data_IF_987365110192
#
_entry.id   IF_987365110192
#
_cell.length_a   1.000
_cell.length_b   1.000
_cell.length_c   1.000
_cell.angle_alpha   90.00
_cell.angle_beta   90.00
_cell.angle_gamma   90.00
#
_symmetry.space_group_name_H-M   'P 1'
#
loop_
_entity.id
_entity.type
_entity.pdbx_description
1 polymer ?
#
# COMPACT_ATOMS: atom_id res chain seq x y z
N UNK A 1 9.40 -18.32 -23.75
CA UNK A 1 10.52 -17.64 -22.71
C UNK A 1 9.82 -16.39 -22.31
N UNK A 2 9.82 -15.56 -23.28
CA UNK A 2 9.32 -13.98 -22.89
C UNK A 2 8.18 -13.82 -21.90
N UNK A 3 7.17 -14.38 -21.47
CA UNK A 3 6.05 -14.65 -21.14
C UNK A 3 6.78 -14.39 -19.52
N UNK A 4 8.03 -15.41 -18.72
CA UNK A 4 8.38 -15.72 -17.91
C UNK A 4 8.89 -14.00 -17.01
N UNK A 5 9.79 -13.96 -17.90
CA UNK A 5 10.57 -12.16 -17.69
C UNK A 5 9.86 -11.50 -17.78
N UNK A 6 8.74 -10.77 -18.63
CA UNK A 6 7.53 -10.03 -18.54
C UNK A 6 6.73 -10.15 -17.32
N UNK A 7 6.40 -11.47 -16.87
CA UNK A 7 5.85 -11.74 -15.20
C UNK A 7 6.78 -10.95 -14.26
N UNK A 8 8.15 -11.48 -14.71
CA UNK A 8 8.77 -10.64 -13.15
C UNK A 8 9.23 -9.42 -13.05
N UNK A 9 9.19 -9.11 -14.14
CA UNK A 9 9.09 -7.60 -14.52
C UNK A 9 8.14 -6.41 -14.22
N UNK A 10 6.85 -7.51 -14.22
CA UNK A 10 5.59 -7.01 -14.09
C UNK A 10 5.54 -5.80 -13.05
N UNK A 11 5.49 -4.32 -13.38
CA UNK A 11 5.18 -3.30 -12.32
C UNK A 11 3.61 -2.66 -12.37
N UNK A 12 3.45 -1.95 -11.35
CA UNK A 12 1.92 -1.68 -10.41
C UNK A 12 2.21 -0.50 -11.33
N UNK A 13 1.04 0.16 -12.29
CA UNK A 13 1.03 1.42 -12.60
C UNK A 13 0.77 2.76 -11.41
N UNK A 14 1.09 3.76 -12.01
CA UNK A 14 0.73 4.34 -11.02
C UNK A 14 -0.91 4.57 -11.07
N UNK A 15 -1.70 4.75 -9.99
CA UNK A 15 -3.24 5.14 -10.07
C UNK A 15 -3.76 3.45 -10.05
N UNK A 16 -2.87 2.51 -10.60
CA UNK A 16 -3.68 1.07 -10.88
C UNK A 16 -4.28 0.61 -9.23
N UNK A 17 -5.21 0.02 -9.26
CA UNK A 17 -5.79 -0.53 -8.16
C UNK A 17 -5.04 -1.97 -8.03
N UNK A 18 -4.98 -2.41 -6.62
CA UNK A 18 -4.40 -3.58 -6.59
C UNK A 18 -5.30 -4.78 -6.69
N UNK A 19 -6.43 -4.73 -6.80
CA UNK A 19 -7.20 -5.84 -7.91
C UNK A 19 -6.98 -5.84 -9.21
N UNK A 20 -7.44 -4.70 -9.97
CA UNK A 20 -6.90 -4.66 -10.98
C UNK A 20 -5.22 -5.20 -11.84
N UNK A 21 -4.37 -5.21 -10.74
CA UNK A 21 -3.03 -5.41 -11.31
C UNK A 21 -2.79 -6.87 -10.63
N UNK A 22 -3.44 -7.61 -9.72
CA UNK A 22 -3.67 -9.02 -9.92
C UNK A 22 -4.30 -9.57 -11.07
N UNK A 23 -5.37 -9.31 -11.29
CA UNK A 23 -5.62 -9.88 -12.68
C UNK A 23 -4.97 -9.65 -14.12
N UNK A 24 -4.08 -8.56 -14.04
CA UNK A 24 -3.22 -8.54 -14.78
C UNK A 24 -2.19 -9.51 -15.07
N UNK A 25 -1.65 -9.57 -13.52
CA UNK A 25 -0.79 -10.75 -13.18
C UNK A 25 -0.97 -12.29 -13.34
N UNK A 26 -2.52 -12.22 -12.95
CA UNK A 26 -2.83 -13.83 -13.32
C UNK A 26 -3.41 -14.29 -14.50
N UNK A 27 -3.51 -13.04 -15.30
CA UNK A 27 -3.56 -13.48 -17.03
C UNK A 27 -1.95 -13.30 -17.70
N UNK A 28 -0.94 -12.88 -17.07
CA UNK A 28 0.49 -13.10 -18.02
C UNK A 28 0.53 -14.43 -17.45
N UNK A 29 0.48 -14.91 -15.88
CA UNK A 29 1.06 -15.76 -15.54
C UNK A 29 0.58 -17.15 -16.30
N UNK A 30 -0.81 -17.35 -16.21
CA UNK A 30 -1.51 -18.50 -17.57
C UNK A 30 -0.89 -18.30 -18.42
N UNK A 31 -0.21 -17.58 -19.62
CA UNK A 31 0.90 -17.05 -20.62
C UNK A 31 2.10 -17.43 -20.09
N UNK A 32 2.75 -17.58 -18.93
CA UNK A 32 3.94 -17.99 -18.79
C UNK A 32 4.03 -19.38 -18.53
N UNK A 33 3.05 -20.18 -17.82
CA UNK A 33 2.78 -21.33 -17.25
C UNK A 33 1.91 -22.48 -17.87
N UNK A 34 1.32 -22.39 -18.93
CA UNK A 34 0.41 -23.01 -19.48
C UNK A 34 0.05 -24.31 -18.87
N UNK A 35 1.07 -25.12 -18.72
CA UNK A 35 0.71 -26.60 -17.90
C UNK A 35 0.76 -26.71 -16.67
N UNK A 36 0.70 -25.80 -15.68
CA UNK A 36 1.00 -25.57 -14.29
C UNK A 36 -0.50 -25.72 -14.00
N UNK A 37 -0.22 -26.16 -12.52
CA UNK A 37 -1.28 -25.37 -11.66
C UNK A 37 -1.40 -24.85 -10.43
N UNK A 38 -2.80 -23.93 -10.58
CA UNK A 38 -2.53 -23.19 -9.40
C UNK A 38 -1.47 -22.55 -8.05
N UNK A 39 -1.40 -23.63 -7.89
CA UNK A 39 -0.45 -23.71 -6.71
C UNK A 39 0.85 -23.53 -6.71
N UNK A 40 1.38 -23.87 -7.94
CA UNK A 40 2.81 -24.06 -8.43
C UNK A 40 3.66 -23.12 -8.28
N UNK A 41 3.18 -21.84 -8.66
CA UNK A 41 3.48 -20.45 -8.78
C UNK A 41 3.30 -19.72 -7.78
N UNK A 42 2.37 -20.07 -6.37
CA UNK A 42 1.67 -18.89 -5.55
C UNK A 42 2.71 -17.91 -5.02
N UNK A 43 3.70 -18.95 -4.14
CA UNK A 43 5.02 -18.40 -3.85
C UNK A 43 5.91 -16.99 -4.93
N UNK A 44 6.11 -17.37 -6.20
CA UNK A 44 6.64 -16.44 -7.04
C UNK A 44 5.62 -15.15 -7.13
N UNK A 45 4.33 -15.45 -7.02
CA UNK A 45 3.11 -14.29 -7.55
C UNK A 45 3.02 -13.70 -6.12
N UNK A 46 3.41 -14.34 -5.13
CA UNK A 46 2.98 -13.63 -3.82
C UNK A 46 4.46 -12.61 -3.68
N UNK A 47 5.39 -12.69 -4.10
CA UNK A 47 7.22 -11.81 -4.01
C UNK A 47 6.51 -11.42 -5.17
N UNK A 48 5.94 -11.10 -6.58
CA UNK A 48 5.65 -10.25 -7.37
C UNK A 48 5.29 -9.19 -6.72
N UNK A 49 4.05 -9.62 -5.93
CA UNK A 49 2.86 -8.71 -5.65
C UNK A 49 3.51 -7.92 -4.55
N UNK A 50 4.21 -8.38 -3.21
CA UNK A 50 4.91 -7.89 -2.45
C UNK A 50 6.23 -6.78 -3.20
N UNK A 51 6.71 -7.25 -3.93
CA UNK A 51 7.71 -6.38 -4.62
C UNK A 51 7.06 -4.56 -5.22
N UNK A 52 6.02 -4.85 -5.53
CA UNK A 52 4.49 -3.69 -5.88
C UNK A 52 4.53 -3.56 -4.83
N UNK A 53 3.90 -3.72 -4.06
CA UNK A 53 3.69 -3.08 -2.68
C UNK A 53 4.72 -2.68 -1.27
N UNK A 54 5.53 -2.51 -2.14
CA UNK A 54 6.69 -2.24 -1.15
C UNK A 54 7.24 -0.84 -0.44
N UNK A 55 6.43 -0.02 -0.97
CA UNK A 55 6.02 1.36 -0.81
C UNK A 55 4.91 1.80 0.33
N UNK A 56 4.03 0.41 0.48
CA UNK A 56 3.23 0.69 1.54
C UNK A 56 3.14 0.70 2.90
N UNK A 57 3.15 1.17 3.75
CA UNK A 57 3.21 1.38 5.45
C UNK A 57 3.33 0.02 5.60
N UNK A 58 2.50 -0.52 5.06
CA UNK A 58 2.10 -1.99 5.73
C UNK A 58 2.81 -3.47 5.53
N UNK A 59 3.86 -3.13 4.66
CA UNK A 59 4.61 -4.40 3.90
C UNK A 59 4.97 -4.82 4.88
N UNK A 60 5.51 -4.94 6.03
CA UNK A 60 5.41 -5.91 7.22
C UNK A 60 4.39 -6.81 7.86
N UNK A 61 3.72 -6.44 7.46
CA UNK A 61 2.19 -6.27 7.80
C UNK A 61 1.90 -8.18 6.49
N UNK A 62 2.27 -7.55 5.45
CA UNK A 62 2.13 -8.45 4.09
C UNK A 62 3.03 -9.62 3.92
N UNK A 63 4.72 -9.53 4.43
CA UNK A 63 5.63 -9.72 4.48
C UNK A 63 4.99 -11.35 5.78
N UNK A 64 4.69 -11.12 6.58
CA UNK A 64 3.78 -11.06 7.90
C UNK A 64 3.05 -12.54 7.38
N UNK A 65 2.16 -11.96 6.50
CA UNK A 65 1.24 -13.14 5.87
C UNK A 65 2.05 -14.38 5.34
N UNK A 66 2.83 -13.76 4.17
CA UNK A 66 3.70 -14.60 3.47
C UNK A 66 4.14 -15.65 4.14
N UNK A 67 5.03 -15.04 5.16
CA UNK A 67 5.59 -16.15 6.07
C UNK A 67 4.90 -17.46 7.54
N UNK A 68 3.62 -16.91 7.48
CA UNK A 68 3.15 -17.60 7.76
C UNK A 68 1.65 -19.17 7.62
N UNK A 69 2.10 -18.96 5.95
CA UNK A 69 0.99 -19.59 4.93
C UNK A 69 1.87 -20.68 4.56
N UNK A 70 1.71 -21.84 4.05
CA UNK A 70 2.61 -22.89 3.04
C UNK A 70 2.70 -21.75 1.63
N UNK A 71 3.53 -22.63 0.85
CA UNK A 71 3.64 -21.62 -0.10
C UNK A 71 2.71 -22.05 -1.16
N UNK A 72 2.13 -23.25 -1.58
CA UNK A 72 0.82 -23.38 -2.62
C UNK A 72 0.07 -22.19 -2.47
N UNK A 73 0.16 -21.63 -1.07
CA UNK A 73 -1.18 -20.77 -0.66
C UNK A 73 -0.70 -19.15 -0.28
N UNK A 74 0.67 -18.69 -0.35
CA UNK A 74 1.04 -17.85 -0.34
C UNK A 74 0.38 -16.36 -1.17
N UNK A 75 0.36 -16.49 -2.07
CA UNK A 75 -0.41 -15.40 -3.29
C UNK A 75 -1.66 -15.27 -2.94
N UNK A 76 -2.73 -16.34 -2.39
CA UNK A 76 -4.19 -15.71 -2.04
C UNK A 76 -4.14 -15.11 -0.91
N UNK A 77 -3.11 -15.86 0.22
CA UNK A 77 -3.52 -14.78 1.44
C UNK A 77 -2.89 -13.15 1.21
N UNK A 78 -1.67 -13.16 0.51
CA UNK A 78 -0.89 -11.90 0.18
C UNK A 78 -2.20 -11.21 -0.47
N UNK A 79 -2.54 -11.70 -1.67
CA UNK A 79 -3.59 -10.80 -2.40
C UNK A 79 -4.54 -10.14 -1.24
N UNK A 80 -5.31 -11.43 -0.67
CA UNK A 80 -6.78 -10.83 0.33
C UNK A 80 -6.59 -9.80 1.41
N UNK A 81 -5.03 -9.70 2.07
CA UNK A 81 -4.58 -8.58 3.14
C UNK A 81 -4.78 -7.68 2.16
N UNK A 82 -3.75 -7.68 0.56
CA UNK A 82 -3.26 -6.49 0.56
C UNK A 82 -4.50 -5.75 -0.33
N UNK A 83 -5.64 -6.38 -0.70
CA UNK A 83 -7.25 -6.22 -1.08
C UNK A 83 -8.00 -5.63 0.36
N UNK A 84 -7.91 -6.30 1.41
CA UNK A 84 -8.32 -5.48 2.39
C UNK A 84 -7.83 -4.18 2.97
N UNK A 85 -6.73 -4.05 2.89
CA UNK A 85 -5.93 -2.92 3.32
C UNK A 85 -6.07 -1.86 2.32
N UNK A 86 -6.68 -1.84 0.42
CA UNK A 86 -6.61 -1.14 -0.12
C UNK A 86 -8.17 -0.90 -0.10
N UNK A 87 -9.24 -1.41 0.31
CA UNK A 87 -10.50 -1.26 0.72
C UNK A 87 -10.90 -0.39 2.27
N UNK A 88 -9.65 -1.20 3.01
CA UNK A 88 -9.59 0.21 4.29
C UNK A 88 -9.46 1.22 4.35
N UNK A 89 -8.29 1.40 3.40
CA UNK A 89 -7.79 2.77 2.72
C UNK A 89 -8.82 3.97 2.01
N UNK A 90 -9.77 3.22 1.14
CA UNK A 90 -10.68 3.92 0.64
C UNK A 90 -11.86 4.09 1.36
N UNK A 91 -12.54 3.43 2.71
CA UNK A 91 -13.39 3.52 3.97
C UNK A 91 -12.72 4.20 4.60
N UNK A 92 -11.69 4.14 5.29
CA UNK A 92 -11.00 4.73 6.55
C UNK A 92 -10.00 6.30 6.40
N UNK A 93 -9.51 5.97 5.08
CA UNK A 93 -8.17 6.62 4.57
C UNK A 93 -8.69 8.53 4.90
N UNK A 94 -9.82 8.42 3.97
CA UNK A 94 -10.66 10.02 3.63
C UNK A 94 -10.30 10.66 5.09
N UNK A 95 -11.34 9.39 6.46
CA UNK A 95 -11.38 10.36 7.50
C UNK A 95 -9.81 10.44 8.80
N UNK A 96 -9.09 9.79 8.29
CA UNK A 96 -7.32 10.05 8.63
C UNK A 96 -7.02 10.78 8.03
N UNK A 97 -6.61 11.37 6.75
CA UNK A 97 -6.17 12.64 6.06
C UNK A 97 -7.10 13.86 6.90
N UNK A 98 -8.38 14.11 6.81
CA UNK A 98 -9.10 15.22 7.35
C UNK A 98 -8.55 15.23 8.71
N UNK A 99 -8.76 14.39 9.44
CA UNK A 99 -8.40 14.50 11.25
C UNK A 99 -6.77 15.06 11.15
N UNK A 100 -5.37 15.08 10.25
CA UNK A 100 -3.85 14.81 10.39
C UNK A 100 -4.25 16.74 9.67
N UNK A 101 -4.90 16.88 8.81
CA UNK A 101 -4.95 18.10 8.12
C UNK A 101 -5.42 19.24 9.02
N UNK A 102 -6.42 18.98 10.09
CA UNK A 102 -8.07 19.23 10.62
C UNK A 102 -6.48 19.99 12.27
N UNK A 103 -5.37 19.04 12.22
CA UNK A 103 -4.63 19.13 13.57
C UNK A 103 -3.21 19.95 12.70
N UNK A 104 -2.65 20.04 12.03
CA UNK A 104 -1.91 20.78 11.43
C UNK A 104 -2.61 22.35 11.19
N UNK A 105 -3.64 22.45 10.94
CA UNK A 105 -4.48 24.08 10.99
C UNK A 105 -4.63 24.31 12.33
N UNK A 106 -4.71 23.24 13.67
CA UNK A 106 -4.86 23.92 14.97
C UNK A 106 -3.51 24.08 15.65
N UNK A 107 -2.92 23.39 14.98
CA UNK A 107 -1.55 23.60 15.98
C UNK A 107 -0.97 25.21 15.12
N UNK A 108 -0.73 25.38 13.47
CA UNK A 108 -0.48 26.74 13.13
C UNK A 108 -1.35 27.48 13.86
N UNK A 109 -2.75 27.40 13.98
CA UNK A 109 -3.46 28.51 14.90
C UNK A 109 -3.03 29.01 16.38
N UNK A 110 -2.49 27.89 17.15
CA UNK A 110 -1.99 27.83 18.59
C UNK A 110 -0.84 29.05 18.35
N UNK A 111 0.59 28.38 17.16
CA UNK A 111 1.50 29.07 16.90
C UNK A 111 1.19 30.49 16.80
N UNK A 112 0.09 30.84 15.42
CA UNK A 112 0.52 32.50 16.07
C UNK A 112 -0.76 33.09 17.03
N UNK A 113 -1.62 32.09 17.66
CA UNK A 113 -1.61 32.71 19.30
C UNK A 113 -0.40 33.16 20.03
N UNK A 114 -0.35 32.23 19.78
CA UNK A 114 1.61 32.54 20.91
C UNK A 114 2.44 33.67 20.26
N UNK A 115 3.07 33.54 18.73
CA UNK A 115 3.56 35.65 18.47
C UNK A 115 2.52 35.93 18.50
N UNK A 116 1.54 36.16 18.45
CA UNK A 116 0.76 37.60 18.23
C UNK A 116 0.35 38.06 19.61
N UNK A 117 0.32 37.41 20.80
CA UNK A 117 0.15 37.46 22.67
C UNK A 117 1.88 37.96 22.34
N UNK A 118 2.86 37.46 22.08
CA UNK A 118 4.75 37.75 22.47
C UNK A 118 4.42 39.17 21.62
N UNK A 119 4.03 39.52 20.71
CA UNK A 119 3.98 40.69 19.65
C UNK A 119 3.16 41.83 20.65
N UNK A 120 2.39 41.52 21.11
CA UNK A 120 1.23 42.52 21.74
C UNK A 120 1.98 42.73 23.23
N UNK A 121 2.23 41.91 23.96
CA UNK A 121 2.98 42.08 25.30
C UNK A 121 4.23 42.91 25.55
N UNK A 122 4.93 43.19 24.16
CA UNK A 122 6.19 44.03 24.11
C UNK A 122 5.65 45.06 23.43
N UNK A 123 4.46 45.47 23.15
CA UNK A 123 4.27 46.78 22.41
C UNK A 123 3.49 47.97 24.02
N UNK A 124 3.53 46.90 24.91
CA UNK A 124 3.00 47.35 26.44
C UNK A 124 4.38 47.91 27.53
N UNK A 125 5.39 47.59 26.91
CA UNK A 125 6.64 48.10 27.73
C UNK A 125 7.69 48.53 26.53
N UNK A 126 7.46 50.05 26.74
CA UNK A 126 8.18 51.40 26.09
C UNK A 126 7.65 52.96 26.48
#
# INVERSE_FOLDING_TARGET
MRAVAELRELKMRPQQGVADFCVAMEKLGRKAYPDSTGGDWSLEFAYILLSNLKSWPEHVQLLSALHRVRPDHAYEEVKQLALSIESSKAIYGGRSAERWENKKQALSYQSWKGEKFRMEGKVFRE
#
